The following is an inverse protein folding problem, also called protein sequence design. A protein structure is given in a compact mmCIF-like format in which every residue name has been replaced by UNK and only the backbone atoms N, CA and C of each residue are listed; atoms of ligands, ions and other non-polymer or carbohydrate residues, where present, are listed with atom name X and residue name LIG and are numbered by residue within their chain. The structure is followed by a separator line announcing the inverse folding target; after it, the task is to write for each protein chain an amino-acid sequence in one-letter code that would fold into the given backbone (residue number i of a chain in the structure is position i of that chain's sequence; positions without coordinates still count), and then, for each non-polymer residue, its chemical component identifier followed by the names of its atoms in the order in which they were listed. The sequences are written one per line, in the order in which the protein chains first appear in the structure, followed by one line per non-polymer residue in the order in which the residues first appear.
data_IF_255960553103
#
_entry.id   IF_255960553103
#
_cell.length_a   1.000
_cell.length_b   1.000
_cell.length_c   1.000
_cell.angle_alpha   90.00
_cell.angle_beta   90.00
_cell.angle_gamma   90.00
#
_symmetry.space_group_name_H-M   'P 1'
#
loop_
_entity.id
_entity.type
_entity.pdbx_description
1 polymer ?
#
# COMPACT_ATOMS: atom_id res chain seq x y z
N UNK A 1 -10.53 9.79 24.49
CA UNK A 1 -10.02 11.01 24.27
C UNK A 1 -8.35 10.99 24.89
N UNK A 2 -7.67 10.64 23.96
CA UNK A 2 -6.37 10.74 24.11
C UNK A 2 -5.46 9.91 23.49
N UNK A 3 -4.66 9.58 22.22
CA UNK A 3 -3.69 9.26 21.98
C UNK A 3 -3.41 9.89 20.91
N UNK A 4 -3.27 11.43 20.63
CA UNK A 4 -2.08 12.16 19.36
C UNK A 4 -1.05 12.34 19.95
N UNK A 5 0.04 11.76 19.74
CA UNK A 5 1.61 12.25 19.53
C UNK A 5 2.27 10.87 19.17
N UNK A 6 2.96 10.61 17.80
CA UNK A 6 4.06 11.26 17.78
C UNK A 6 4.07 11.02 16.12
N UNK A 7 4.05 11.75 15.56
CA UNK A 7 4.52 11.99 13.92
C UNK A 7 3.58 13.16 13.10
N UNK A 8 3.68 14.23 13.71
CA UNK A 8 3.26 15.57 13.05
C UNK A 8 5.06 16.13 12.23
N UNK A 9 4.99 15.60 11.15
CA UNK A 9 5.76 16.37 10.16
C UNK A 9 5.27 17.15 9.48
N UNK A 10 5.46 18.42 9.13
CA UNK A 10 4.54 19.24 8.42
C UNK A 10 5.06 19.41 6.56
N UNK A 11 3.55 19.20 6.06
CA UNK A 11 4.11 20.08 4.66
C UNK A 11 5.09 19.59 3.65
N UNK A 12 4.97 18.64 3.11
CA UNK A 12 4.89 18.76 1.86
C UNK A 12 4.08 17.45 1.05
N UNK A 13 3.49 18.02 -0.45
CA UNK A 13 2.73 17.42 -1.12
C UNK A 13 3.08 15.53 -1.61
N UNK A 14 3.80 14.79 -0.57
CA UNK A 14 4.15 13.54 -0.39
C UNK A 14 3.27 12.65 0.57
N UNK A 15 3.75 11.48 -0.25
CA UNK A 15 2.74 10.31 -0.25
C UNK A 15 3.33 9.47 1.33
N UNK A 16 2.48 9.59 2.22
CA UNK A 16 2.98 8.92 3.69
C UNK A 16 3.16 7.18 2.94
N UNK A 17 4.32 6.91 3.67
CA UNK A 17 4.48 5.53 4.89
C UNK A 17 3.81 3.73 4.19
N UNK A 18 4.31 2.95 3.67
CA UNK A 18 4.48 1.83 3.74
C UNK A 18 4.28 1.37 4.73
N UNK A 19 3.83 -0.26 5.15
CA UNK A 19 4.14 -0.64 6.41
C UNK A 19 3.84 -1.72 6.06
N UNK A 20 4.47 -2.67 7.25
CA UNK A 20 4.66 -4.27 7.53
C UNK A 20 3.72 -4.89 8.34
N UNK A 21 3.07 -5.60 7.56
CA UNK A 21 2.38 -6.28 8.31
C UNK A 21 3.44 -7.85 8.60
N UNK A 22 3.31 -8.34 9.63
CA UNK A 22 3.87 -9.81 9.82
C UNK A 22 3.11 -10.59 10.62
N UNK A 23 3.17 -11.73 9.57
CA UNK A 23 2.08 -13.15 9.67
C UNK A 23 2.41 -13.63 10.41
N UNK A 24 2.44 -14.07 11.67
CA UNK A 24 2.92 -15.27 12.55
C UNK A 24 2.11 -16.20 12.88
N UNK A 25 1.88 -17.36 11.97
CA UNK A 25 1.57 -18.36 12.41
C UNK A 25 2.40 -19.17 13.01
N UNK A 26 1.60 -19.59 14.51
CA UNK A 26 2.14 -20.60 15.58
C UNK A 26 1.91 -21.72 15.44
N UNK A 27 3.38 -22.41 14.38
CA UNK A 27 3.91 -23.96 14.19
C UNK A 27 4.12 -23.84 12.68
N UNK A 28 5.78 -23.75 12.94
CA UNK A 28 6.60 -24.15 11.73
C UNK A 28 8.40 -23.88 12.29
N UNK A 29 9.30 -24.29 12.13
CA UNK A 29 10.93 -24.19 11.68
C UNK A 29 11.11 -23.40 10.39
N UNK A 30 10.25 -22.39 10.45
CA UNK A 30 10.78 -21.47 8.76
C UNK A 30 10.43 -19.85 9.48
N UNK A 31 11.53 -19.40 8.64
CA UNK A 31 11.03 -17.79 8.80
C UNK A 31 10.35 -17.31 8.58
N UNK A 32 9.52 -16.99 9.23
CA UNK A 32 7.90 -15.87 9.32
C UNK A 32 8.14 -15.15 8.28
N UNK A 33 6.63 -15.33 7.10
CA UNK A 33 6.90 -14.48 6.53
C UNK A 33 6.39 -13.15 6.62
N UNK A 34 6.51 -12.17 5.92
CA UNK A 34 6.06 -10.37 6.25
C UNK A 34 5.52 -10.15 4.97
N UNK A 35 4.72 -9.63 5.26
CA UNK A 35 3.88 -8.87 4.08
C UNK A 35 4.12 -7.82 4.12
N UNK A 36 4.20 -6.71 2.75
CA UNK A 36 4.40 -6.19 2.74
C UNK A 36 2.87 -5.15 2.12
N UNK A 37 2.49 -3.68 2.61
CA UNK A 37 1.40 -3.25 1.56
C UNK A 37 1.58 -1.92 1.85
N UNK A 38 0.81 -0.71 0.67
CA UNK A 38 0.81 0.28 1.21
C UNK A 38 -1.03 0.67 1.35
N UNK A 39 -1.04 1.57 2.39
CA UNK A 39 -2.30 2.31 2.65
C UNK A 39 -2.49 3.85 1.88
N UNK A 40 -3.28 3.73 1.25
CA UNK A 40 -3.74 5.04 0.70
C UNK A 40 -5.40 5.36 1.04
N UNK A 41 -5.66 6.42 2.00
CA UNK A 41 -6.41 7.10 2.53
C UNK A 41 -7.25 7.59 0.97
N UNK A 42 -8.65 7.46 1.36
CA UNK A 42 -9.54 8.03 0.07
C UNK A 42 -9.33 10.23 0.01
N UNK A 43 -9.66 10.28 -1.04
CA UNK A 43 -9.14 12.03 -1.47
C UNK A 43 -10.69 11.91 -0.72
N UNK A 44 -11.65 12.25 -0.71
CA UNK A 44 -13.00 12.24 -0.51
C UNK A 44 -13.50 12.63 1.47
N UNK A 45 -13.72 11.34 1.06
CA UNK A 45 -14.55 11.05 3.14
C UNK A 45 -13.42 10.21 3.64
N UNK A 46 -11.92 10.03 3.78
CA UNK A 46 -11.38 8.52 4.53
C UNK A 46 -11.87 8.01 6.06
N UNK A 47 -12.92 8.41 6.81
CA UNK A 47 -13.78 8.30 7.26
C UNK A 47 -14.51 7.72 7.27
N UNK A 48 -15.32 7.73 6.41
CA UNK A 48 -16.96 7.44 5.97
C UNK A 48 -16.76 6.41 4.89
N UNK A 49 -15.80 6.78 3.38
CA UNK A 49 -15.56 6.09 2.57
C UNK A 49 -15.07 4.91 2.36
N UNK A 50 -15.60 3.72 1.45
CA UNK A 50 -15.31 2.35 1.98
C UNK A 50 -13.68 1.85 1.70
N UNK A 51 -13.44 0.70 2.27
CA UNK A 51 -11.94 0.03 2.35
C UNK A 51 -12.26 -0.68 1.23
N UNK A 52 -11.04 -0.88 0.18
CA UNK A 52 -10.75 -2.09 -0.45
C UNK A 52 -9.06 -2.65 -0.65
N UNK A 53 -8.94 -3.59 -0.63
CA UNK A 53 -7.86 -4.55 -1.30
C UNK A 53 -7.57 -4.85 -2.50
N UNK A 54 -6.48 -4.41 -3.22
CA UNK A 54 -6.17 -4.96 -4.43
C UNK A 54 -5.10 -6.47 -4.02
N UNK A 55 -5.00 -6.99 -4.91
CA UNK A 55 -4.04 -8.20 -4.80
C UNK A 55 -3.84 -8.10 -6.62
N UNK A 56 -2.31 -8.04 -6.66
CA UNK A 56 -1.61 -8.56 -7.88
C UNK A 56 -2.06 -9.57 -8.40
N UNK A 57 -2.07 -9.87 -9.74
CA UNK A 57 -2.29 -10.91 -10.48
C UNK A 57 -1.17 -12.36 -10.73
N UNK A 58 -1.24 -12.77 -11.32
CA UNK A 58 -0.29 -14.01 -11.53
C UNK A 58 -0.58 -14.80 -10.27
N UNK A 59 0.87 -15.36 -10.31
CA UNK A 59 1.69 -15.97 -8.72
C UNK A 59 2.75 -15.21 -8.57
N UNK A 60 2.73 -13.95 -7.58
CA UNK A 60 3.41 -13.26 -7.32
C UNK A 60 3.75 -11.69 -7.62
N UNK A 61 2.90 -11.25 -8.64
CA UNK A 61 2.68 -9.77 -8.96
C UNK A 61 2.45 -8.99 -8.37
N UNK A 62 3.33 -7.65 -7.93
CA UNK A 62 3.27 -7.03 -6.89
C UNK A 62 1.87 -6.00 -6.74
N UNK A 63 1.47 -6.11 -5.68
CA UNK A 63 0.34 -5.33 -5.61
C UNK A 63 0.86 -3.52 -5.52
N UNK A 64 1.71 -3.43 -5.14
CA UNK A 64 2.67 -1.95 -5.24
C UNK A 64 3.12 -1.18 -6.59
N UNK A 65 3.08 -2.19 -7.47
CA UNK A 65 3.51 -1.97 -8.68
C UNK A 65 1.88 -1.76 -9.47
N UNK A 66 0.77 -2.31 -8.88
CA UNK A 66 -0.66 -1.93 -9.31
C UNK A 66 -1.02 -0.78 -8.79
N UNK A 67 -0.52 -0.36 -7.87
CA UNK A 67 -0.70 1.36 -6.41
C UNK A 67 -0.06 2.56 -7.88
N UNK A 68 0.83 2.02 -8.53
CA UNK A 68 1.56 3.15 -9.00
C UNK A 68 1.81 3.32 -10.69
N UNK A 69 1.15 1.59 -11.00
CA UNK A 69 1.21 1.54 -12.76
C UNK A 69 -0.50 1.47 -13.28
N UNK A 70 -1.52 1.49 -12.26
CA UNK A 70 -2.75 1.38 -12.70
C UNK A 70 -3.52 2.52 -11.92
N UNK A 71 -4.02 1.93 -10.59
CA UNK A 71 -5.32 2.80 -10.01
C UNK A 71 -5.38 3.12 -8.69
N UNK A 72 -3.97 3.18 -8.40
CA UNK A 72 -3.35 3.79 -7.21
C UNK A 72 -3.33 5.54 -7.37
N UNK A 73 -3.03 6.44 -6.23
CA UNK A 73 -3.06 7.63 -6.08
C UNK A 73 -1.95 8.60 -7.21
N UNK A 74 -1.01 7.82 -7.86
CA UNK A 74 -0.27 8.56 -8.39
C UNK A 74 0.16 7.47 -9.19
N UNK A 75 0.63 7.80 -10.29
CA UNK A 75 1.30 7.44 -11.67
C UNK A 75 3.08 7.51 -11.93
N UNK A 76 3.73 6.59 -12.05
CA UNK A 76 5.01 6.41 -12.48
C UNK A 76 5.34 6.81 -13.29
N UNK A 77 6.00 7.81 -13.87
CA UNK A 77 6.09 8.29 -15.29
C UNK A 77 7.55 6.87 -15.88
N UNK A 78 7.09 6.75 -17.40
CA UNK A 78 8.22 5.78 -17.81
C UNK A 78 9.69 5.65 -17.38
N UNK A 79 10.12 7.15 -17.26
CA UNK A 79 11.85 7.27 -16.81
C UNK A 79 11.59 6.45 -14.98
N UNK A 80 10.79 6.40 -14.54
CA UNK A 80 11.06 6.09 -13.10
C UNK A 80 11.72 7.10 -12.15
N UNK A 81 10.93 8.31 -12.79
CA UNK A 81 11.68 9.86 -11.93
C UNK A 81 11.16 10.49 -11.81
N UNK A 82 9.71 10.38 -11.97
CA UNK A 82 8.42 11.34 -11.69
C UNK A 82 7.47 11.00 -11.44
N UNK A 83 6.30 11.27 -9.80
CA UNK A 83 5.13 10.49 -10.15
C UNK A 83 4.09 11.75 -11.03
N UNK A 84 3.19 11.40 -11.14
CA UNK A 84 2.06 12.46 -11.38
C UNK A 84 0.73 12.12 -10.58
N UNK A 85 -0.01 12.74 -10.19
CA UNK A 85 -1.97 12.52 -9.75
C UNK A 85 -2.30 11.77 -10.93
N UNK A 86 -2.79 10.51 -10.36
CA UNK A 86 -4.26 9.82 -11.17
C UNK A 86 -5.33 10.61 -11.09
N UNK A 87 -5.53 11.17 -12.28
CA UNK A 87 -7.34 11.69 -12.09
C UNK A 87 -8.17 10.34 -12.23
N UNK A 88 -7.78 9.40 -12.23
CA UNK A 88 -8.58 8.30 -12.36
C UNK A 88 -8.38 7.08 -11.36
N UNK A 89 -7.81 7.96 -9.90
CA UNK A 89 -7.54 6.82 -8.96
C UNK A 89 -8.54 6.33 -8.59
N UNK A 90 -8.89 4.77 -7.42
CA UNK A 90 -9.60 4.50 -6.70
C UNK A 90 -9.72 5.19 -5.36
N UNK A 91 -8.76 5.93 -5.82
CA UNK A 91 -9.00 7.16 -3.71
C UNK A 91 -9.87 7.73 -3.96
N UNK A 92 -9.76 8.14 -5.00
CA UNK A 92 -10.57 9.52 -5.13
C UNK A 92 -11.90 8.98 -4.59
N UNK A 93 -12.56 7.97 -4.02
CA UNK A 93 -13.75 7.54 -3.24
C UNK A 93 -13.49 6.48 -2.60
N UNK A 94 -12.61 6.00 -2.32
CA UNK A 94 -12.11 4.59 -1.06
C UNK A 94 -10.91 4.78 -0.88
N UNK A 95 -10.72 4.18 0.43
CA UNK A 95 -9.77 4.02 1.17
C UNK A 95 -8.85 3.11 0.76
N UNK A 96 -7.67 2.67 0.20
CA UNK A 96 -6.88 1.44 -0.64
C UNK A 96 -6.04 0.87 0.53
N UNK A 97 -6.22 -0.51 0.30
CA UNK A 97 -4.52 -1.77 0.27
C UNK A 97 -4.44 -2.05 -0.90
N UNK A 98 -2.93 -2.00 -1.29
CA UNK A 98 -1.98 -2.71 -2.12
C UNK A 98 -1.37 -3.41 -1.40
N UNK A 99 -1.40 -4.96 -1.81
CA UNK A 99 -0.96 -5.71 -0.70
C UNK A 99 0.14 -6.77 -1.68
N UNK A 100 1.56 -6.94 -1.55
CA UNK A 100 2.16 -7.76 -2.16
C UNK A 100 2.08 -9.42 -1.64
N UNK A 101 1.63 -10.63 -2.50
CA UNK A 101 1.47 -11.86 -2.33
C UNK A 101 1.69 -12.74 -3.53
N UNK A 102 2.24 -13.89 -3.40
CA UNK A 102 2.38 -14.32 -1.51
C UNK A 102 3.30 -14.04 -1.23
N UNK A 103 3.81 -14.58 0.11
CA UNK A 103 5.44 -13.96 0.67
C UNK A 103 6.60 -14.33 -0.53
N UNK A 104 7.50 -13.37 -0.82
CA UNK A 104 8.33 -13.38 -1.69
C UNK A 104 7.88 -12.55 -3.02
N UNK A 105 6.52 -12.07 -2.95
CA UNK A 105 6.10 -10.80 -4.06
C UNK A 105 6.73 -9.79 -3.79
N UNK A 106 7.23 -8.95 -4.54
CA UNK A 106 7.60 -7.66 -4.58
C UNK A 106 8.46 -7.38 -3.02
N UNK A 107 7.95 -6.50 -2.30
CA UNK A 107 8.75 -6.10 -1.63
C UNK A 107 8.44 -6.89 -0.11
N UNK A 108 7.43 -8.32 -0.18
CA UNK A 108 7.16 -9.18 0.69
C UNK A 108 8.45 -10.07 1.05
N UNK A 109 8.47 -11.03 2.09
CA UNK A 109 9.77 -11.09 2.20
C UNK A 109 9.71 -12.54 3.51
N UNK A 110 10.58 -13.24 3.78
CA UNK A 110 10.47 -14.34 4.31
C UNK A 110 10.32 -15.29 3.97
N UNK A 111 10.53 -16.85 4.53
CA UNK A 111 9.74 -18.31 3.69
C UNK A 111 11.03 -19.09 4.20
#
# INVERSE_FOLDING_TARGET
MLSKLLAATLLTHEIPRGSELSAAHTQTTRPAGRYFFWFFESRSHPETDPIFLWLGGGPGDSGIASAVGYNGPCLVNTKGTATATNPYSWTNRANGIWLDQPVGAGFSSGG
#
